data_IF_716590665306
#
_entry.id   IF_716590665306
#
_cell.length_a   1.000
_cell.length_b   1.000
_cell.length_c   1.000
_cell.angle_alpha   90.00
_cell.angle_beta   90.00
_cell.angle_gamma   90.00
#
_symmetry.space_group_name_H-M   'P 1'
#
loop_
_entity.id
_entity.type
_entity.pdbx_description
1 polymer ?
#
# COMPACT_ATOMS: atom_id res chain seq x y z
N UNK A 1 -6.23 24.16 7.24
CA UNK A 1 -6.80 22.55 7.74
C UNK A 1 -6.12 22.77 8.96
N UNK A 2 -6.49 22.64 10.54
CA UNK A 2 -5.82 22.19 11.78
C UNK A 2 -5.03 20.79 11.79
N UNK A 3 -4.10 20.69 12.71
CA UNK A 3 -3.59 19.34 12.61
C UNK A 3 -4.47 17.99 12.78
N UNK A 4 -5.64 18.05 13.13
CA UNK A 4 -5.98 17.31 13.54
C UNK A 4 -6.85 16.51 11.98
N UNK A 5 -7.03 17.75 11.14
CA UNK A 5 -7.45 17.27 10.14
C UNK A 5 -6.64 16.58 9.07
N UNK A 6 -5.56 17.26 9.18
CA UNK A 6 -4.37 16.68 8.23
C UNK A 6 -4.06 15.26 8.59
N UNK A 7 -4.07 15.12 10.39
CA UNK A 7 -3.98 13.34 10.46
C UNK A 7 -4.97 12.34 9.66
N UNK A 8 -6.44 12.95 10.35
CA UNK A 8 -7.41 11.55 9.67
C UNK A 8 -7.14 12.11 8.10
N UNK A 9 -6.72 12.79 7.21
CA UNK A 9 -6.47 12.92 6.15
C UNK A 9 -5.78 12.28 5.68
N UNK A 10 -5.02 11.91 6.00
CA UNK A 10 -3.33 11.15 6.03
C UNK A 10 -3.92 9.82 6.37
N UNK A 11 -4.71 9.23 7.72
CA UNK A 11 -4.79 8.05 7.99
C UNK A 11 -6.12 7.30 7.05
N UNK A 12 -7.11 8.39 6.24
CA UNK A 12 -8.05 7.94 5.32
C UNK A 12 -7.36 7.75 3.91
N UNK A 13 -6.18 8.27 3.61
CA UNK A 13 -5.62 8.67 2.48
C UNK A 13 -5.16 7.05 2.45
N UNK A 14 -4.14 7.05 3.60
CA UNK A 14 -3.23 5.69 3.53
C UNK A 14 -4.14 4.28 3.77
N UNK A 15 -5.01 4.05 4.54
CA UNK A 15 -5.84 3.15 4.53
C UNK A 15 -6.27 2.99 2.84
N UNK A 16 -7.12 3.89 2.39
CA UNK A 16 -7.44 3.16 1.14
C UNK A 16 -6.88 3.13 0.19
N UNK A 17 -5.41 3.46 0.38
CA UNK A 17 -4.60 3.03 -1.19
C UNK A 17 -4.28 1.68 -0.92
N UNK A 18 -4.03 1.60 0.42
CA UNK A 18 -2.93 0.34 1.04
C UNK A 18 -4.17 -0.80 0.64
N UNK A 19 -5.14 -0.23 0.70
CA UNK A 19 -6.26 -1.61 0.65
C UNK A 19 -6.45 -1.57 -0.72
N UNK A 20 -6.73 -0.67 -1.85
CA UNK A 20 -6.68 -0.80 -3.55
C UNK A 20 -5.64 -1.29 -4.09
N UNK A 21 -4.51 -1.21 -3.19
CA UNK A 21 -3.11 -1.82 -3.52
C UNK A 21 -3.64 -3.25 -3.52
N UNK A 22 -3.64 -3.67 -2.50
CA UNK A 22 -4.05 -5.61 -2.22
C UNK A 22 -5.02 -5.57 -3.27
N UNK A 23 -5.99 -5.08 -3.25
CA UNK A 23 -7.05 -5.56 -4.41
C UNK A 23 -6.97 -5.64 -5.65
N UNK A 24 -5.59 -4.56 -5.98
CA UNK A 24 -5.33 -4.15 -7.86
C UNK A 24 -4.21 -5.67 -7.77
N UNK A 25 -3.76 -6.74 -6.63
CA UNK A 25 -2.91 -7.98 -6.56
C UNK A 25 -3.86 -9.65 -6.48
N UNK A 26 -4.69 -9.02 -5.36
CA UNK A 26 -5.38 -10.29 -4.80
C UNK A 26 -5.64 -10.68 -5.50
N UNK A 27 -5.65 -12.16 -5.40
CA UNK A 27 -6.22 -13.05 -6.08
C UNK A 27 -5.33 -13.13 -8.11
N UNK A 28 -4.64 -12.74 -8.50
CA UNK A 28 -3.96 -12.80 -9.43
C UNK A 28 -2.97 -14.08 -9.65
N UNK A 29 -2.59 -14.26 -10.66
CA UNK A 29 -1.62 -15.38 -11.25
C UNK A 29 -0.03 -14.39 -10.57
N UNK A 30 0.34 -15.33 -10.22
CA UNK A 30 1.93 -15.20 -10.14
C UNK A 30 2.96 -15.07 -11.49
N UNK A 31 2.49 -14.09 -12.31
CA UNK A 31 3.49 -14.18 -13.74
C UNK A 31 4.81 -13.66 -13.89
N UNK A 32 5.31 -13.47 -14.36
CA UNK A 32 7.04 -13.06 -14.30
C UNK A 32 6.81 -11.38 -14.54
N UNK A 33 7.19 -10.93 -13.38
CA UNK A 33 7.06 -9.50 -13.05
C UNK A 33 6.22 -8.85 -11.99
N UNK A 34 5.38 -9.82 -11.53
CA UNK A 34 4.32 -9.50 -10.52
C UNK A 34 4.87 -8.94 -9.28
N UNK A 35 5.75 -9.22 -8.64
CA UNK A 35 6.45 -8.29 -7.47
C UNK A 35 7.06 -7.03 -8.14
N UNK A 36 7.49 -7.56 -9.53
CA UNK A 36 8.47 -5.91 -9.39
C UNK A 36 7.59 -4.67 -9.80
N UNK A 37 6.46 -4.74 -10.45
CA UNK A 37 4.96 -4.33 -10.45
C UNK A 37 4.73 -4.09 -8.95
N UNK A 38 4.04 -4.77 -8.64
CA UNK A 38 4.05 -4.58 -6.94
C UNK A 38 4.68 -3.66 -6.24
N UNK A 39 6.35 -4.09 -6.42
CA UNK A 39 7.40 -3.10 -5.81
C UNK A 39 7.23 -1.68 -5.98
N UNK A 40 6.91 -1.60 -7.41
CA UNK A 40 7.12 0.01 -7.90
C UNK A 40 5.61 0.53 -7.65
N UNK A 41 4.39 0.01 -7.72
CA UNK A 41 3.54 0.82 -6.69
C UNK A 41 3.61 0.75 -5.62
N UNK A 42 3.98 0.27 -4.62
CA UNK A 42 4.34 0.19 -3.26
C UNK A 42 4.98 1.44 -3.21
N UNK A 43 6.23 1.89 -4.26
CA UNK A 43 7.20 2.95 -3.95
C UNK A 43 6.63 4.00 -4.06
N UNK A 44 5.80 3.98 -5.30
CA UNK A 44 4.77 5.01 -5.89
C UNK A 44 3.76 5.79 -4.52
N UNK A 45 2.98 5.21 -3.78
CA UNK A 45 2.37 5.36 -2.76
C UNK A 45 3.19 5.62 -1.54
N UNK A 46 4.49 5.06 -1.54
CA UNK A 46 5.72 5.67 -0.52
C UNK A 46 5.72 7.06 -0.44
N UNK A 47 6.06 7.89 -2.13
CA UNK A 47 6.07 8.83 -2.58
C UNK A 47 4.88 9.60 -2.54
N UNK A 48 4.04 9.59 -2.57
CA UNK A 48 2.75 10.06 -2.27
C UNK A 48 1.76 10.39 -1.30
N UNK A 49 2.96 10.01 0.36
CA UNK A 49 2.51 10.11 1.27
C UNK A 49 4.06 10.80 2.06
N UNK A 50 5.02 11.01 0.93
CA UNK A 50 6.27 11.79 1.60
C UNK A 50 6.75 10.76 2.75
N UNK A 51 7.10 9.17 2.32
CA UNK A 51 7.32 8.86 3.54
C UNK A 51 7.02 8.39 4.81
N UNK A 52 5.74 8.88 4.94
CA UNK A 52 4.87 8.94 6.16
C UNK A 52 4.94 7.49 6.68
N UNK A 53 5.53 7.16 7.98
CA UNK A 53 5.50 6.02 9.14
C UNK A 53 4.38 5.11 8.97
N UNK A 54 3.35 5.63 9.29
CA UNK A 54 2.05 5.27 8.94
C UNK A 54 1.95 3.80 7.43
N UNK A 55 2.11 5.05 6.52
CA UNK A 55 2.27 4.51 5.25
C UNK A 55 3.30 3.13 5.00
N UNK A 56 4.25 2.99 5.02
CA UNK A 56 5.59 2.28 5.42
C UNK A 56 4.65 0.77 6.09
N UNK A 57 4.16 0.86 7.25
CA UNK A 57 3.50 0.48 8.09
C UNK A 57 2.02 -0.56 7.10
N UNK A 58 1.60 0.43 6.73
CA UNK A 58 0.07 -0.40 6.26
C UNK A 58 0.43 -1.03 5.02
N UNK A 59 1.63 -0.12 4.20
CA UNK A 59 2.05 -1.13 2.93
C UNK A 59 2.24 -2.19 2.85
N UNK A 60 3.38 -2.32 3.98
CA UNK A 60 4.32 -4.03 4.21
C UNK A 60 2.87 -5.00 5.29
N UNK A 61 1.49 -4.54 5.75
CA UNK A 61 1.03 -5.30 6.19
C UNK A 61 -0.32 -5.50 4.67
N UNK A 62 -0.57 -4.76 3.85
CA UNK A 62 -0.74 -5.56 2.53
C UNK A 62 -0.03 -6.48 1.85
N UNK A 63 1.33 -5.64 1.70
CA UNK A 63 2.14 -6.98 0.86
C UNK A 63 2.05 -8.15 1.66
N UNK A 64 2.23 -8.25 2.54
CA UNK A 64 2.30 -9.59 3.45
C UNK A 64 1.26 -10.50 3.15
N UNK A 65 -0.03 -9.33 3.27
CA UNK A 65 -1.18 -10.66 2.70
C UNK A 65 -0.55 -11.00 1.41
N UNK A 66 -0.48 -10.42 0.45
CA UNK A 66 -0.36 -10.95 -1.25
C UNK A 66 1.16 -11.92 -1.14
N UNK A 67 2.00 -12.19 0.33
CA UNK A 67 2.46 -13.19 0.10
C UNK A 67 2.01 -14.49 0.74
N UNK A 68 1.34 -14.21 1.99
CA UNK A 68 0.69 -14.93 2.70
C UNK A 68 -0.28 -16.10 1.37
N UNK A 69 -1.18 -15.03 0.72
CA UNK A 69 -1.91 -16.09 -0.34
C UNK A 69 -1.42 -16.78 -1.38
N UNK A 70 -0.01 -16.38 -1.23
CA UNK A 70 1.10 -16.91 -2.94
C UNK A 70 2.43 -17.82 -2.02
N UNK A 71 1.63 -18.35 -1.05
CA UNK A 71 2.63 -19.66 -0.31
C UNK A 71 1.97 -20.89 -0.60
#
# INVERSE_FOLDING_TARGET
>A
MTRIEEQAALAKGVWCDSYNFYLKYHGRPLEPGFWEAATKDFGEIMRKYKGATVCGRMMLAAFSLLEEEKK
#
